data_IF_233293952496
#
_entry.id   IF_233293952496
#
_cell.length_a   1.000
_cell.length_b   1.000
_cell.length_c   1.000
_cell.angle_alpha   90.00
_cell.angle_beta   90.00
_cell.angle_gamma   90.00
#
_symmetry.space_group_name_H-M   'P 1'
#
loop_
_entity.id
_entity.type
_entity.pdbx_description
1 polymer ?
#
# COMPACT_ATOMS: atom_id res chain seq x y z
N UNK A 1 14.27 10.21 12.97
CA UNK A 1 12.82 10.28 13.20
C UNK A 1 12.34 9.90 14.81
N UNK A 2 12.15 9.13 15.56
CA UNK A 2 12.10 8.77 16.95
C UNK A 2 12.49 9.96 18.04
N UNK A 3 13.88 9.97 17.94
CA UNK A 3 13.79 11.44 18.89
C UNK A 3 13.87 12.19 18.52
N UNK A 4 13.88 13.17 17.28
CA UNK A 4 13.05 14.08 16.64
C UNK A 4 11.53 14.28 17.48
N UNK A 5 10.65 13.12 17.29
CA UNK A 5 9.53 13.44 17.63
C UNK A 5 9.45 13.10 19.11
N UNK A 6 10.01 12.92 19.94
CA UNK A 6 10.03 11.82 21.37
C UNK A 6 9.57 10.75 21.25
N UNK A 7 9.21 9.95 20.43
CA UNK A 7 8.37 8.57 20.34
C UNK A 7 8.01 8.20 19.02
N UNK A 8 6.86 7.05 18.62
CA UNK A 8 6.73 6.55 17.26
C UNK A 8 5.09 5.70 17.85
N UNK A 9 4.40 5.83 17.68
CA UNK A 9 3.35 5.75 17.67
C UNK A 9 2.81 4.76 16.00
N UNK A 10 2.38 5.52 15.17
CA UNK A 10 2.06 5.30 13.67
C UNK A 10 3.20 5.01 12.94
N UNK A 11 3.44 4.12 12.02
CA UNK A 11 4.21 4.00 10.91
C UNK A 11 3.61 3.99 9.92
N UNK A 12 3.38 4.92 8.70
CA UNK A 12 2.79 4.64 7.68
C UNK A 12 3.75 4.48 6.02
N UNK A 13 4.00 3.11 5.75
CA UNK A 13 4.76 2.81 4.47
C UNK A 13 3.94 3.38 3.14
N UNK A 14 4.02 4.31 2.58
CA UNK A 14 3.82 5.24 1.32
C UNK A 14 4.01 5.18 0.13
N UNK A 15 5.90 4.95 0.24
CA UNK A 15 6.71 5.41 -0.60
C UNK A 15 6.49 4.05 -1.51
N UNK A 16 6.64 4.66 -2.90
CA UNK A 16 6.22 3.54 -3.98
C UNK A 16 6.96 4.14 -5.38
N UNK A 17 7.38 3.10 -6.52
CA UNK A 17 7.18 3.52 -7.91
C UNK A 17 6.88 3.00 -8.31
N UNK A 18 6.05 2.92 -9.80
CA UNK A 18 5.83 2.11 -10.58
C UNK A 18 6.62 1.48 -11.70
N UNK A 19 5.97 0.64 -12.49
CA UNK A 19 7.00 0.00 -13.40
C UNK A 19 5.93 -0.50 -14.25
N UNK A 20 5.62 -0.37 -16.00
CA UNK A 20 5.58 -0.50 -17.08
C UNK A 20 6.14 -1.51 -17.94
N UNK A 21 6.13 -2.28 -18.88
CA UNK A 21 6.99 -3.00 -19.34
C UNK A 21 6.55 -4.75 -19.08
N UNK A 22 6.72 -5.20 -20.00
CA UNK A 22 6.48 -6.84 -20.26
C UNK A 22 7.48 -7.60 -19.49
N UNK A 23 7.58 -8.85 -19.11
CA UNK A 23 8.42 -9.37 -18.17
C UNK A 23 9.69 -9.60 -19.22
N UNK A 24 9.13 -9.92 -20.60
CA UNK A 24 10.00 -10.13 -21.38
C UNK A 24 11.54 -9.14 -21.84
N UNK A 25 11.52 -7.85 -21.23
CA UNK A 25 12.04 -6.63 -21.67
C UNK A 25 12.66 -6.18 -20.38
N UNK A 26 11.89 -6.83 -19.56
CA UNK A 26 12.45 -6.27 -18.05
C UNK A 26 13.37 -5.77 -17.71
N UNK A 27 14.13 -4.38 -17.78
CA UNK A 27 15.27 -4.44 -17.22
C UNK A 27 15.80 -4.85 -15.20
N UNK A 28 16.62 -5.53 -15.30
CA UNK A 28 16.93 -6.46 -14.07
C UNK A 28 17.31 -4.91 -12.85
N UNK A 29 18.16 -4.36 -13.51
CA UNK A 29 17.99 -3.14 -12.26
C UNK A 29 17.26 -2.35 -11.80
N UNK A 30 16.22 -1.77 -12.93
CA UNK A 30 14.68 -1.12 -12.61
C UNK A 30 13.71 -1.86 -11.47
N UNK A 31 13.77 -3.29 -12.16
CA UNK A 31 13.25 -4.46 -11.18
C UNK A 31 13.94 -4.57 -9.91
N UNK A 32 15.23 -4.34 -9.71
CA UNK A 32 15.79 -4.15 -8.37
C UNK A 32 15.32 -2.89 -7.79
N UNK A 33 15.38 -2.38 -8.45
CA UNK A 33 14.60 -0.60 -7.65
C UNK A 33 13.40 -0.58 -7.09
N UNK A 34 12.87 -1.41 -8.08
CA UNK A 34 11.20 -1.67 -7.62
C UNK A 34 10.90 -2.35 -6.52
N UNK A 35 11.73 -3.62 -6.70
CA UNK A 35 12.13 -4.40 -5.44
C UNK A 35 11.74 -3.50 -3.87
N UNK A 36 13.21 -2.78 -4.13
CA UNK A 36 13.92 -2.20 -3.21
C UNK A 36 13.10 -1.25 -2.52
N UNK A 37 12.18 -0.34 -3.14
CA UNK A 37 11.46 0.33 -2.73
C UNK A 37 10.16 -0.11 -2.50
N UNK A 38 9.38 -0.87 -3.29
CA UNK A 38 8.04 -1.05 -2.86
C UNK A 38 7.98 -2.81 -2.12
N UNK A 39 9.26 -3.40 -1.84
CA UNK A 39 9.05 -4.71 -0.84
C UNK A 39 9.99 -4.58 0.51
N UNK A 40 11.33 -4.08 0.12
CA UNK A 40 12.32 -4.15 0.79
C UNK A 40 12.13 -3.42 2.16
N UNK A 41 11.97 -1.74 1.92
CA UNK A 41 11.83 -0.96 2.51
C UNK A 41 11.19 -0.65 3.42
N UNK A 42 9.67 -1.10 2.90
CA UNK A 42 8.48 -1.25 4.35
C UNK A 42 8.59 -2.44 5.27
N UNK A 43 9.41 -3.18 4.84
CA UNK A 43 10.12 -4.15 5.71
C UNK A 43 10.93 -3.67 6.59
N UNK A 44 11.87 -2.84 6.05
CA UNK A 44 12.95 -2.50 7.01
C UNK A 44 12.34 -1.47 7.63
N UNK A 45 11.89 -0.68 7.28
CA UNK A 45 11.03 0.64 8.14
C UNK A 45 10.40 -0.11 9.21
N UNK A 46 9.65 -1.34 8.98
CA UNK A 46 8.73 -1.43 10.13
C UNK A 46 9.42 -2.66 11.05
N UNK A 47 10.71 -2.63 10.64
CA UNK A 47 11.72 -3.66 11.24
C UNK A 47 12.90 -2.79 12.24
N UNK A 48 12.99 -1.24 11.75
CA UNK A 48 12.91 -0.40 12.35
C UNK A 48 12.40 0.51 13.46
N UNK A 49 11.10 0.37 13.25
CA UNK A 49 10.06 0.92 13.82
C UNK A 49 9.54 -0.42 14.99
N UNK A 50 9.65 -1.38 15.02
CA UNK A 50 9.43 -2.35 16.32
C UNK A 50 9.51 -1.80 17.53
N UNK A 51 10.98 -1.53 17.63
CA UNK A 51 11.16 -1.44 19.02
C UNK A 51 10.91 -0.08 19.48
N UNK A 52 10.21 0.77 18.93
CA UNK A 52 9.91 2.19 19.34
C UNK A 52 8.59 2.16 19.41
N UNK A 53 7.89 1.05 19.38
CA UNK A 53 6.48 1.40 18.90
C UNK A 53 5.65 0.28 20.68
N UNK A 54 4.52 0.59 21.00
CA UNK A 54 4.26 0.18 22.43
C UNK A 54 2.60 0.04 22.01
N UNK A 55 2.00 -0.98 22.98
CA UNK A 55 0.46 -1.12 22.76
C UNK A 55 -0.42 0.16 22.25
N UNK A 56 -1.27 -0.56 21.14
CA UNK A 56 -1.68 1.22 20.45
C UNK A 56 -1.41 1.06 18.96
N UNK A 57 -0.25 1.10 19.21
CA UNK A 57 0.86 0.87 17.53
C UNK A 57 0.19 0.69 16.86
N UNK A 58 0.82 1.64 15.79
CA UNK A 58 -0.51 1.19 14.20
C UNK A 58 0.94 1.16 13.43
N UNK A 59 0.86 0.08 12.59
CA UNK A 59 1.47 -0.28 10.78
C UNK A 59 0.78 -0.32 9.55
N UNK A 60 0.61 0.76 8.55
CA UNK A 60 -0.28 0.80 7.93
C UNK A 60 1.08 1.09 6.97
N UNK A 61 0.58 0.19 5.69
CA UNK A 61 1.16 0.15 4.10
C UNK A 61 0.40 0.23 3.25
N UNK A 62 0.70 1.18 1.81
CA UNK A 62 0.05 1.13 1.24
C UNK A 62 0.13 0.03 -0.61
N UNK A 63 -0.49 -0.79 -0.34
CA UNK A 63 -0.91 -1.57 -1.46
C UNK A 63 -1.20 -0.65 -2.78
N UNK A 64 -1.86 -1.43 -3.64
CA UNK A 64 -2.47 -1.34 -4.79
C UNK A 64 -3.56 -2.82 -5.04
N UNK A 65 -4.90 -2.73 -5.91
CA UNK A 65 -5.87 -3.32 -6.22
C UNK A 65 -4.84 -4.15 -7.13
N UNK A 66 -3.93 -3.55 -7.96
CA UNK A 66 -3.66 -4.61 -9.10
C UNK A 66 -2.41 -5.89 -8.22
N UNK A 67 -2.03 -5.51 -6.76
CA UNK A 67 -1.84 -6.71 -6.32
C UNK A 67 -2.64 -7.66 -6.06
N UNK A 68 -4.21 -7.73 -6.24
CA UNK A 68 -4.89 -8.36 -5.98
C UNK A 68 -5.45 -9.03 -7.34
N UNK A 69 -5.85 -8.10 -8.56
CA UNK A 69 -6.39 -8.51 -9.65
C UNK A 69 -5.48 -7.50 -10.98
N UNK A 70 -5.06 -8.12 -11.64
CA UNK A 70 -4.15 -7.94 -13.05
C UNK A 70 -5.24 -7.82 -14.13
N UNK A 71 -5.99 -6.68 -14.22
CA UNK A 71 -6.72 -6.59 -15.54
C UNK A 71 -6.35 -5.98 -17.07
N UNK A 72 -4.55 -5.85 -16.85
CA UNK A 72 -4.09 -5.80 -18.30
C UNK A 72 -2.50 -6.09 -18.20
N UNK A 73 -1.86 -6.14 -19.38
CA UNK A 73 -0.63 -6.62 -19.14
C UNK A 73 -0.02 -5.27 -19.03
N UNK A 74 1.19 -5.93 -19.13
CA UNK A 74 2.08 -4.76 -18.74
C UNK A 74 2.87 -4.19 -17.57
N UNK A 75 2.12 -4.55 -16.46
CA UNK A 75 2.19 -4.38 -14.68
C UNK A 75 2.54 -5.82 -14.05
N UNK A 76 2.79 -6.81 -14.55
CA UNK A 76 3.31 -7.98 -13.79
C UNK A 76 4.00 -7.65 -13.08
N UNK A 77 5.38 -6.92 -12.69
CA UNK A 77 6.33 -6.22 -11.91
C UNK A 77 6.20 -6.15 -10.99
N UNK A 78 5.13 -4.90 -11.24
CA UNK A 78 4.68 -3.85 -10.12
C UNK A 78 3.09 -4.62 -9.24
N UNK A 79 2.64 -5.63 -10.22
CA UNK A 79 1.34 -6.07 -9.16
C UNK A 79 2.16 -7.14 -8.19
N UNK A 80 3.18 -7.52 -8.32
CA UNK A 80 3.85 -8.90 -7.58
C UNK A 80 4.59 -8.27 -6.26
N UNK A 81 5.21 -6.84 -7.03
CA UNK A 81 5.70 -5.98 -5.85
C UNK A 81 4.74 -5.58 -4.76
N UNK A 82 3.41 -5.65 -5.20
CA UNK A 82 2.48 -4.82 -4.40
C UNK A 82 1.52 -6.31 -3.71
N UNK A 83 1.79 -7.33 -4.06
CA UNK A 83 0.98 -8.40 -3.67
C UNK A 83 1.84 -9.07 -2.04
N UNK A 84 3.09 -8.89 -2.76
CA UNK A 84 3.93 -9.22 -1.29
C UNK A 84 3.53 -8.30 -0.05
N UNK A 85 3.29 -6.95 -0.57
CA UNK A 85 2.81 -6.48 1.05
C UNK A 85 1.03 -7.28 1.50
N UNK A 86 0.29 -7.65 0.66
CA UNK A 86 -0.38 -8.42 1.62
C UNK A 86 -0.37 -9.46 2.84
N UNK A 87 0.88 -10.59 2.28
CA UNK A 87 1.13 -11.60 3.54
C UNK A 87 2.08 -10.79 4.17
N UNK A 88 2.88 -9.98 3.64
CA UNK A 88 3.44 -9.09 4.43
C UNK A 88 2.68 -8.67 5.64
N UNK A 89 1.48 -7.72 5.23
CA UNK A 89 0.51 -7.25 6.40
C UNK A 89 0.12 -8.45 7.41
N UNK A 90 -0.31 -9.70 6.88
CA UNK A 90 -1.23 -10.72 7.51
C UNK A 90 0.19 -11.33 8.39
N UNK A 91 1.70 -11.55 8.24
CA UNK A 91 2.55 -12.29 9.05
C UNK A 91 2.68 -11.07 10.16
N UNK A 92 3.16 -10.12 9.43
CA UNK A 92 3.43 -8.87 10.58
C UNK A 92 2.54 -8.69 11.63
N UNK A 93 0.91 -8.99 11.33
CA UNK A 93 -0.08 -9.05 12.30
C UNK A 93 -0.07 -10.46 13.23
N UNK A 94 0.50 -11.33 12.74
CA UNK A 94 0.73 -11.92 14.02
C UNK A 94 1.67 -12.29 15.26
N UNK A 95 2.62 -11.72 14.45
CA UNK A 95 3.87 -11.11 15.38
C UNK A 95 3.95 -9.92 16.25
N UNK A 96 3.18 -9.46 15.70
CA UNK A 96 2.92 -7.70 16.95
C UNK A 96 1.81 -7.76 17.65
N UNK A 97 0.59 -8.94 17.14
CA UNK A 97 -0.48 -8.73 17.76
C UNK A 97 -0.50 -9.10 19.42
N UNK A 98 0.09 -9.94 19.98
CA UNK A 98 0.72 -10.01 21.19
C UNK A 98 1.38 -9.00 21.61
N UNK A 99 1.70 -7.29 21.28
CA UNK A 99 2.23 -6.75 21.82
C UNK A 99 1.01 -5.56 21.42
N UNK A 100 0.03 -5.58 20.96
CA UNK A 100 -1.41 -4.55 21.10
C UNK A 100 -0.95 -3.75 19.78
N UNK A 101 -0.09 -4.25 19.14
CA UNK A 101 0.03 -3.58 17.51
C UNK A 101 -0.78 -3.80 16.36
N UNK A 102 -1.30 -3.03 15.88
CA UNK A 102 -1.95 -3.49 14.49
C UNK A 102 -1.37 -3.23 13.30
N UNK A 103 -1.35 -4.40 12.55
CA UNK A 103 -0.29 -4.09 11.20
C UNK A 103 -1.79 -4.17 9.90
N UNK A 104 -1.87 -3.06 9.19
CA UNK A 104 -3.26 -3.54 7.96
C UNK A 104 -2.46 -2.93 6.93
N UNK A 105 -2.99 -3.59 5.64
CA UNK A 105 -2.82 -2.86 3.94
C UNK A 105 -4.10 -1.83 3.86
N UNK A 106 -3.78 -0.62 3.17
CA UNK A 106 -4.62 -0.04 2.61
C UNK A 106 -4.27 -0.41 1.23
N UNK A 107 -5.88 -0.35 0.29
CA UNK A 107 -5.28 -1.01 -1.51
C UNK A 107 -6.11 -0.38 -1.96
N UNK A 108 -5.55 1.05 -2.48
CA UNK A 108 -6.25 1.87 -3.66
C UNK A 108 -6.12 1.31 -5.00
N UNK A 109 -7.21 1.76 -5.89
CA UNK A 109 -7.30 1.82 -7.06
C UNK A 109 -6.91 2.69 -7.60
N UNK A 110 -7.46 3.14 -9.33
CA UNK A 110 -6.60 4.45 -9.55
C UNK A 110 -7.09 5.93 -8.85
N UNK A 111 -5.42 6.49 -8.45
CA UNK A 111 -5.99 8.13 -7.90
C UNK A 111 -5.18 8.82 -8.57
N UNK A 112 -6.05 9.94 -8.45
CA UNK A 112 -5.28 10.92 -9.21
C UNK A 112 -4.15 11.69 -8.47
N UNK A 113 -3.21 11.52 -9.00
CA UNK A 113 -1.59 12.20 -8.64
C UNK A 113 -0.99 12.27 -9.92
N UNK A 114 -0.08 13.15 -9.61
CA UNK A 114 1.52 13.50 -10.39
C UNK A 114 1.94 12.27 -11.43
N UNK A 115 1.83 11.29 -10.64
CA UNK A 115 1.96 10.07 -10.73
C UNK A 115 1.41 8.97 -12.09
N UNK A 116 -0.12 9.49 -11.24
CA UNK A 116 -1.34 8.76 -12.76
C UNK A 116 -2.39 9.81 -12.65
N UNK A 117 -2.49 10.77 -13.31
CA UNK A 117 -3.07 11.83 -13.24
C UNK A 117 -5.12 11.47 -13.89
N UNK A 118 -5.59 11.95 -13.73
CA UNK A 118 -7.19 11.60 -14.13
C UNK A 118 -7.18 12.24 -15.16
N UNK A 119 -6.58 13.24 -16.01
CA UNK A 119 -6.79 13.61 -17.41
C UNK A 119 -5.42 12.73 -18.90
N UNK A 120 -5.09 12.02 -17.52
CA UNK A 120 -3.88 11.57 -18.40
C UNK A 120 -4.45 10.32 -19.95
N UNK A 121 -3.44 10.01 -20.65
CA UNK A 121 -4.01 9.26 -21.77
C UNK A 121 -4.36 7.53 -21.44
N UNK A 122 -4.59 6.95 -20.37
CA UNK A 122 -5.02 6.18 -20.06
C UNK A 122 -6.59 6.13 -19.15
N UNK A 123 -6.65 7.40 -18.68
CA UNK A 123 -7.55 7.39 -17.57
C UNK A 123 -9.03 7.21 -17.78
N UNK A 124 -9.29 7.30 -19.17
CA UNK A 124 -10.72 6.46 -19.58
C UNK A 124 -10.84 5.21 -19.48
N UNK A 125 -9.76 4.35 -19.90
CA UNK A 125 -9.61 2.98 -19.95
C UNK A 125 -9.46 2.74 -17.90
N UNK A 126 -9.06 3.10 -17.18
CA UNK A 126 -8.27 3.63 -15.91
C UNK A 126 -10.22 3.55 -15.05
N UNK A 127 -10.86 4.27 -15.90
CA UNK A 127 -12.48 4.83 -15.43
C UNK A 127 -13.26 3.56 -16.14
N UNK A 128 -13.27 2.95 -16.72
CA UNK A 128 -13.80 1.98 -17.02
C UNK A 128 -13.74 0.65 -16.53
N UNK A 129 -12.34 0.40 -15.67
CA UNK A 129 -12.04 -0.61 -14.56
C UNK A 129 -13.09 -0.48 -13.44
N UNK A 130 -13.95 0.79 -13.04
CA UNK A 130 -13.93 1.22 -11.36
C UNK A 130 -15.51 1.05 -11.68
N UNK A 131 -16.51 0.45 -10.84
CA UNK A 131 -17.74 0.30 -10.37
C UNK A 131 -18.29 1.91 -10.13
N UNK A 132 -18.07 2.92 -9.92
CA UNK A 132 -18.04 4.21 -9.39
C UNK A 132 -17.53 5.60 -10.51
N UNK A 133 -17.22 4.70 -11.62
CA UNK A 133 -16.55 5.20 -12.97
C UNK A 133 -15.74 6.38 -12.92
N UNK A 134 -14.61 7.01 -11.78
CA UNK A 134 -14.18 7.82 -11.72
C UNK A 134 -12.64 7.51 -10.71
N UNK A 135 -11.52 8.19 -10.71
CA UNK A 135 -10.33 8.16 -10.17
C UNK A 135 -10.74 8.56 -8.15
N UNK A 136 -10.52 8.02 -7.33
CA UNK A 136 -10.04 8.26 -6.21
C UNK A 136 -9.24 9.90 -6.07
N UNK A 137 -9.63 10.34 -4.88
CA UNK A 137 -9.13 11.75 -4.54
C UNK A 137 -7.63 11.30 -3.83
N UNK A 138 -6.41 11.33 -3.45
CA UNK A 138 -5.41 11.15 -2.67
C UNK A 138 -5.97 11.56 -1.25
N UNK A 139 -6.91 12.44 -0.57
CA UNK A 139 -7.44 12.54 0.32
C UNK A 139 -8.38 11.68 0.63
N UNK A 140 -9.19 10.83 -0.37
CA UNK A 140 -10.31 9.13 -0.19
C UNK A 140 -9.36 8.44 0.58
N UNK A 141 -7.86 8.43 0.00
CA UNK A 141 -7.08 7.38 0.56
C UNK A 141 -7.13 7.64 1.43
N UNK A 142 -6.44 8.87 2.28
CA UNK A 142 -5.40 9.60 3.47
C UNK A 142 -6.85 9.15 4.84
N UNK A 143 -7.98 9.42 4.22
CA UNK A 143 -9.07 9.36 5.32
C UNK A 143 -9.42 7.55 5.88
N UNK A 144 -8.87 6.40 4.61
CA UNK A 144 -9.06 5.32 5.15
C UNK A 144 -7.24 4.97 5.72
N UNK A 145 -6.37 5.60 5.72
CA UNK A 145 -5.51 5.68 6.13
C UNK A 145 -5.55 6.29 7.81
N UNK A 146 -6.00 7.47 7.85
CA UNK A 146 -6.42 8.02 9.20
C UNK A 146 -7.80 7.12 10.19
N UNK A 147 -8.70 6.58 9.72
CA UNK A 147 -9.46 5.63 10.24
C UNK A 147 -8.76 4.43 10.58
N UNK A 148 -7.75 3.60 9.96
CA UNK A 148 -6.63 2.17 10.54
C UNK A 148 -6.12 3.14 11.72
N UNK A 149 -5.69 4.56 11.75
CA UNK A 149 -4.77 4.80 12.92
C UNK A 149 -5.35 4.96 13.80
N UNK A 150 -6.67 5.65 13.87
CA UNK A 150 -7.66 5.84 14.88
C UNK A 150 -7.75 5.15 15.98
N UNK A 151 -8.47 5.00 17.35
CA UNK A 151 -8.91 4.22 17.96
C UNK A 151 -10.08 3.37 17.84
N UNK A 152 -11.02 3.56 16.60
CA UNK A 152 -11.75 3.04 16.10
C UNK A 152 -11.66 1.68 15.22
N UNK A 153 -10.35 1.31 14.80
CA UNK A 153 -9.79 0.45 13.93
C UNK A 153 -9.10 -0.73 15.16
N UNK A 154 -9.07 -0.59 16.35
CA UNK A 154 -8.73 -0.96 17.04
C UNK A 154 -8.68 -2.69 17.44
N UNK A 155 -9.87 -3.43 16.93
CA UNK A 155 -9.71 -4.77 16.38
C UNK A 155 -9.41 -4.92 15.14
N UNK A 156 -8.99 -4.08 13.96
CA UNK A 156 -8.71 -4.46 13.02
C UNK A 156 -7.30 -4.24 12.56
N UNK A 157 -6.67 -5.64 12.39
CA UNK A 157 -5.72 -6.46 12.57
C UNK A 157 -5.12 -7.13 11.09
N UNK A 158 -4.30 -7.64 10.62
CA UNK A 158 -3.83 -8.42 9.20
C UNK A 158 -5.18 -8.38 8.32
N UNK A 159 -5.50 -7.21 8.09
CA UNK A 159 -6.73 -6.66 6.76
C UNK A 159 -5.71 -6.30 5.76
N UNK A 160 -6.76 -6.09 4.48
CA UNK A 160 -6.74 -5.48 3.39
C UNK A 160 -7.73 -4.39 2.97
N UNK A 161 -7.84 -3.05 3.37
CA UNK A 161 -8.79 -2.19 3.30
C UNK A 161 -8.81 -1.68 2.04
N UNK A 162 -9.56 -2.14 1.33
CA UNK A 162 -9.80 -1.58 -0.07
C UNK A 162 -10.55 -0.58 -0.53
N UNK A 163 -10.01 0.57 -1.35
CA UNK A 163 -10.46 1.95 -1.32
C UNK A 163 -9.96 2.09 -2.78
N UNK A 164 -10.84 0.90 -3.71
CA UNK A 164 -10.34 1.30 -5.52
C UNK A 164 -11.81 1.57 -6.12
N UNK A 165 -12.76 2.34 -5.64
CA UNK A 165 -13.87 2.70 -6.67
C UNK A 165 -14.52 1.54 -6.66
N UNK A 166 -14.55 0.35 -6.58
CA UNK A 166 -14.70 -0.57 -7.20
C UNK A 166 -13.95 -1.66 -8.24
N UNK A 167 -12.70 -1.52 -8.24
CA UNK A 167 -11.89 -1.69 -9.38
C UNK A 167 -11.68 -3.22 -9.40
N UNK A 168 -11.49 -3.87 -8.95
CA UNK A 168 -11.35 -5.21 -8.35
C UNK A 168 -12.32 -6.09 -7.98
N UNK A 169 -13.97 -5.17 -7.81
CA UNK A 169 -15.22 -6.12 -7.69
C UNK A 169 -15.45 -6.91 -8.71
#
# INVERSE_FOLDING_TARGET
AVSALGGLDILVNSAAIGHSGLIADLDVAEYQKLMDVNVRAPVLFAKAAIPHLSAGGRIISIGSGLGERVPFPGVTAYAMSKAALTSFTRGLSRELGPQGITVNLVQPGSVDTDANPADGPAADFQRSLTSLGRFAKPSEIANAVVFLASPAASVITGTTLTADAGAIA
#
